data_IF_934563900108
#
_entry.id   IF_934563900108
#
_cell.length_a   1.000
_cell.length_b   1.000
_cell.length_c   1.000
_cell.angle_alpha   90.00
_cell.angle_beta   90.00
_cell.angle_gamma   90.00
#
_symmetry.space_group_name_H-M   'P 1'
#
loop_
_entity.id
_entity.type
_entity.pdbx_description
1 polymer ?
#
# COMPACT_ATOMS: atom_id res chain seq x y z
N UNK A 1 -10.80 25.40 0.37
CA UNK A 1 -11.20 24.71 1.04
C UNK A 1 -11.23 23.31 0.06
N UNK A 2 -11.34 22.10 0.11
CA UNK A 2 -11.39 20.66 -0.47
C UNK A 2 -12.34 20.21 0.23
N UNK A 3 -12.29 18.97 -0.84
CA UNK A 3 -13.32 17.89 -0.46
C UNK A 3 -12.17 16.64 -1.04
N UNK A 4 -12.35 15.77 0.22
CA UNK A 4 -11.19 14.58 0.11
C UNK A 4 -11.57 13.24 0.26
N UNK A 5 -12.23 12.84 -0.66
CA UNK A 5 -12.72 11.31 -0.98
C UNK A 5 -11.52 9.89 -1.11
N UNK A 6 -12.42 8.91 -0.22
CA UNK A 6 -11.18 7.72 0.32
C UNK A 6 -12.08 6.16 -0.43
N UNK A 7 -11.70 5.66 -1.33
CA UNK A 7 -12.47 4.00 -1.50
C UNK A 7 -11.73 3.24 -0.88
N UNK A 8 -12.06 2.22 -0.28
CA UNK A 8 -11.79 0.84 0.66
C UNK A 8 -12.62 -0.13 -0.08
N UNK A 9 -11.85 -0.91 -1.21
CA UNK A 9 -12.51 -2.14 -1.12
C UNK A 9 -11.31 -3.15 -0.79
N UNK A 10 -11.93 -4.04 -0.06
CA UNK A 10 -11.49 -5.74 0.16
C UNK A 10 -11.94 -6.87 -0.06
N UNK A 11 -11.37 -8.25 -0.56
CA UNK A 11 -12.27 -9.06 -0.56
C UNK A 11 -11.38 -10.66 -0.11
N UNK A 12 -11.63 -11.05 0.52
CA UNK A 12 -10.81 -12.23 1.55
C UNK A 12 -11.36 -12.97 0.83
N UNK A 13 -10.52 -14.32 0.25
CA UNK A 13 -11.52 -15.90 -0.29
C UNK A 13 -11.10 -16.88 0.37
N UNK A 14 -11.38 -17.66 1.60
CA UNK A 14 -10.65 -18.72 1.93
C UNK A 14 -10.61 -19.80 1.00
N UNK A 15 -9.34 -20.63 0.76
CA UNK A 15 -9.30 -22.23 -0.44
C UNK A 15 -8.85 -23.18 0.73
N UNK A 16 -9.99 -24.19 0.86
CA UNK A 16 -10.03 -24.70 1.53
C UNK A 16 -9.57 -26.06 1.69
N UNK A 17 -9.18 -26.06 -0.47
CA UNK A 17 -8.69 -27.17 -0.62
C UNK A 17 -7.10 -26.99 -0.56
N UNK A 18 -6.62 -25.59 0.13
CA UNK A 18 -5.08 -25.69 -0.11
C UNK A 18 -4.62 -25.14 1.08
N UNK A 19 -4.81 -26.21 1.82
CA UNK A 19 -4.33 -25.90 3.59
C UNK A 19 -4.96 -24.90 3.98
N UNK A 20 -6.14 -24.63 3.78
CA UNK A 20 -6.82 -23.01 4.71
C UNK A 20 -6.40 -21.92 4.27
N UNK A 21 -5.61 -21.92 3.22
CA UNK A 21 -5.15 -20.74 2.58
C UNK A 21 -6.48 -19.48 2.54
N UNK A 22 -5.43 -18.29 2.42
CA UNK A 22 -6.60 -17.34 2.66
C UNK A 22 -6.12 -16.79 1.13
N UNK A 23 -6.88 -15.89 0.26
CA UNK A 23 -6.34 -15.13 -0.97
C UNK A 23 -7.57 -13.70 -1.06
N UNK A 24 -6.78 -12.89 -0.29
CA UNK A 24 -6.87 -11.46 -0.29
C UNK A 24 -6.93 -10.60 -1.07
N UNK A 25 -7.56 -9.96 -2.18
CA UNK A 25 -7.99 -9.12 -2.65
C UNK A 25 -7.77 -7.25 -2.19
N UNK A 26 -7.06 -6.40 -2.46
CA UNK A 26 -7.11 -5.72 -1.81
C UNK A 26 -6.77 -3.94 -3.11
N UNK A 27 -7.73 -2.90 -3.11
CA UNK A 27 -7.93 -1.70 -3.96
C UNK A 27 -8.33 -0.63 -2.96
N UNK A 28 -7.58 0.61 -3.06
CA UNK A 28 -8.00 1.80 -2.64
C UNK A 28 -7.49 2.94 -3.37
N UNK A 29 -8.65 3.63 -3.55
CA UNK A 29 -8.38 4.56 -4.56
C UNK A 29 -8.94 6.37 -3.59
N UNK A 30 -8.22 6.82 -3.90
CA UNK A 30 -8.27 8.54 -3.16
C UNK A 30 -8.27 9.63 -4.25
N UNK A 31 -8.55 10.31 -3.81
CA UNK A 31 -9.03 11.82 -4.44
C UNK A 31 -9.13 13.44 -3.81
N UNK A 32 -8.33 14.23 -3.91
CA UNK A 32 -8.51 15.09 -3.59
C UNK A 32 -9.30 16.48 -4.50
N UNK A 33 -10.08 17.02 -4.14
CA UNK A 33 -10.68 18.26 -5.17
C UNK A 33 -10.74 19.32 -4.35
N UNK A 34 -10.05 20.27 -4.55
CA UNK A 34 -9.72 21.75 -4.20
C UNK A 34 -10.87 22.59 -4.48
N UNK A 35 -11.87 23.27 -4.00
CA UNK A 35 -12.77 23.84 -4.40
C UNK A 35 -12.63 25.01 -4.84
N UNK A 36 -11.29 26.11 -4.58
CA UNK A 36 -10.54 27.29 -4.32
C UNK A 36 -9.70 27.36 -5.79
N UNK A 37 -10.08 27.59 -6.79
CA UNK A 37 -8.73 27.63 -8.10
C UNK A 37 -8.04 28.30 -7.95
N UNK A 38 -7.93 29.80 -7.05
CA UNK A 38 -7.34 30.44 -7.31
C UNK A 38 -6.47 31.01 -5.73
N UNK A 39 -6.58 30.30 -5.15
CA UNK A 39 -5.27 30.00 -3.72
C UNK A 39 -4.91 28.52 -3.48
N UNK A 40 -3.73 28.76 -3.17
CA UNK A 40 -2.32 27.52 -3.21
C UNK A 40 -2.90 26.45 -2.57
N UNK A 41 -2.15 25.44 -3.47
CA UNK A 41 -2.43 23.80 -3.22
C UNK A 41 -2.76 23.86 -2.08
N UNK A 42 -3.40 22.57 -1.74
CA UNK A 42 -3.77 21.93 -0.56
C UNK A 42 -2.46 21.74 0.43
N UNK A 43 -2.94 21.96 1.76
CA UNK A 43 -2.07 21.86 2.89
C UNK A 43 -0.94 20.51 2.79
N UNK A 44 -0.10 20.07 3.09
CA UNK A 44 0.43 18.71 3.35
C UNK A 44 0.20 18.01 3.77
N UNK A 45 -0.46 18.36 4.72
CA UNK A 45 -0.69 17.66 6.02
C UNK A 45 -2.39 16.92 5.83
N UNK A 46 -2.83 17.32 4.43
CA UNK A 46 -4.29 16.97 3.98
C UNK A 46 -4.31 16.23 2.94
N UNK A 47 -2.98 15.88 2.28
CA UNK A 47 -2.65 15.03 1.30
C UNK A 47 -2.42 13.89 1.43
N UNK A 48 -2.49 12.25 0.35
CA UNK A 48 -2.05 11.61 0.47
C UNK A 48 -0.60 11.32 0.37
N UNK A 49 -0.55 10.17 1.49
CA UNK A 49 1.10 9.48 1.45
C UNK A 49 0.87 7.98 1.57
N UNK A 50 0.92 7.44 0.36
CA UNK A 50 1.10 6.17 0.01
C UNK A 50 2.46 5.38 0.28
N UNK A 51 2.33 4.45 0.94
CA UNK A 51 3.52 3.53 1.81
C UNK A 51 3.32 3.68 3.50
N UNK A 52 2.17 4.15 3.67
CA UNK A 52 2.38 4.36 4.89
C UNK A 52 0.66 3.32 5.75
N UNK A 53 0.09 3.13 4.74
CA UNK A 53 -1.09 2.39 5.40
C UNK A 53 -1.16 1.51 5.61
N UNK A 54 0.12 0.05 5.01
CA UNK A 54 0.50 -0.82 5.89
C UNK A 54 1.57 -0.92 5.45
N UNK A 55 2.66 -0.94 6.26
CA UNK A 55 3.92 -1.04 6.56
C UNK A 55 4.80 -1.99 5.88
N UNK A 56 4.14 -2.50 4.72
CA UNK A 56 5.45 -3.14 3.76
C UNK A 56 5.77 -2.44 2.61
N UNK A 57 7.12 -2.44 2.77
CA UNK A 57 7.79 -2.45 1.78
C UNK A 57 9.60 -1.01 2.83
N UNK A 58 10.37 -2.19 2.57
CA UNK A 58 11.69 -1.45 2.83
C UNK A 58 11.86 -0.31 2.02
N UNK A 59 11.24 0.20 1.02
CA UNK A 59 11.63 1.22 0.43
C UNK A 59 11.86 2.76 1.15
N UNK A 60 12.65 3.28 1.36
CA UNK A 60 13.08 4.19 1.98
C UNK A 60 11.99 5.67 2.10
N UNK A 61 10.79 5.12 2.84
CA UNK A 61 9.49 5.86 2.98
C UNK A 61 9.34 6.79 1.86
N UNK A 62 9.89 6.69 0.63
CA UNK A 62 9.74 7.32 -0.73
C UNK A 62 8.35 7.38 -1.34
N UNK A 63 7.53 8.43 -1.34
CA UNK A 63 5.98 8.69 -1.69
C UNK A 63 6.39 8.63 -3.29
N UNK A 64 6.02 7.76 -3.71
CA UNK A 64 6.20 7.77 -5.35
C UNK A 64 5.27 9.23 -5.69
N UNK A 65 5.75 9.97 -6.44
CA UNK A 65 5.18 10.87 -7.37
C UNK A 65 6.22 11.99 -6.67
N UNK A 66 6.80 12.13 -5.65
CA UNK A 66 7.39 13.28 -4.73
C UNK A 66 9.07 13.58 -5.77
N UNK A 67 9.24 14.69 -5.38
CA UNK A 67 10.54 14.97 -5.96
C UNK A 67 11.88 14.67 -4.66
N UNK A 68 12.52 13.53 -5.03
CA UNK A 68 13.85 13.66 -4.15
C UNK A 68 13.97 14.15 -3.18
N UNK A 69 13.65 16.08 -2.91
CA UNK A 69 14.30 17.19 -2.10
C UNK A 69 13.23 17.09 -1.23
N UNK A 70 11.83 17.39 -1.80
CA UNK A 70 10.50 17.82 -1.34
C UNK A 70 9.55 16.32 -1.19
N UNK A 71 8.98 16.11 0.29
CA UNK A 71 8.06 14.83 -0.11
C UNK A 71 6.91 15.86 -0.26
N UNK A 72 6.54 16.35 -1.42
CA UNK A 72 4.82 16.89 -1.06
C UNK A 72 3.78 15.98 -0.83
N UNK A 73 3.79 15.07 -0.82
CA UNK A 73 2.27 14.35 -1.00
C UNK A 73 1.74 14.10 -2.31
N UNK A 74 0.73 13.30 -2.29
CA UNK A 74 -0.27 13.43 -3.83
C UNK A 74 -1.91 13.98 -3.61
N UNK A 75 -2.50 14.05 -4.22
CA UNK A 75 -3.81 14.77 -4.50
C UNK A 75 -4.75 13.22 -4.85
N UNK A 76 -3.77 13.04 -5.67
CA UNK A 76 -5.04 11.51 -6.17
C UNK A 76 -3.97 10.30 -6.51
N UNK A 77 -4.82 9.33 -5.40
CA UNK A 77 -3.80 7.58 -5.43
C UNK A 77 -4.87 6.89 -5.57
N UNK A 78 -4.30 5.18 -6.26
CA UNK A 78 -4.95 3.96 -6.39
C UNK A 78 -4.13 3.28 -6.07
N UNK A 79 -3.95 2.17 -5.12
CA UNK A 79 -3.24 1.53 -4.47
C UNK A 79 -4.38 -0.05 -4.76
N UNK A 80 -3.60 -0.83 -5.43
CA UNK A 80 -4.18 -2.57 -5.73
C UNK A 80 -3.11 -3.42 -5.15
N UNK A 81 -3.92 -4.55 -4.45
CA UNK A 81 -2.66 -5.76 -4.02
C UNK A 81 -3.47 -6.58 -4.18
N UNK A 82 -2.61 -7.75 -4.14
CA UNK A 82 -3.34 -9.15 -4.01
C UNK A 82 -2.20 -9.77 -2.73
N UNK A 83 -3.18 -10.69 -1.92
CA UNK A 83 -2.28 -11.17 -0.95
C UNK A 83 -2.58 -12.47 -0.83
N UNK A 84 -1.73 -13.93 -0.80
CA UNK A 84 -2.14 -15.27 -0.30
C UNK A 84 -0.99 -15.23 0.91
N UNK A 85 -2.37 -15.89 1.61
CA UNK A 85 -1.43 -15.62 3.23
C UNK A 85 -2.05 -17.84 3.36
N UNK A 86 -0.84 -18.10 4.02
CA UNK A 86 -1.30 -19.79 4.07
C UNK A 86 -0.64 -20.19 5.60
N UNK A 87 -1.01 -21.10 6.28
CA UNK A 87 -0.58 -22.16 7.00
C UNK A 87 1.12 -22.27 6.37
N UNK A 88 1.95 -22.40 7.93
CA UNK A 88 3.08 -22.47 7.46
C UNK A 88 3.01 -24.48 7.09
N UNK A 89 3.74 -24.83 5.98
CA UNK A 89 3.82 -26.14 5.99
C UNK A 89 5.19 -26.91 7.17
N UNK A 90 4.66 -28.25 7.46
CA UNK A 90 5.46 -29.12 8.20
C UNK A 90 5.64 -28.29 10.01
N UNK A 91 4.84 -27.60 10.05
CA UNK A 91 4.53 -27.13 11.49
C UNK A 91 3.33 -27.54 12.54
N UNK A 92 3.48 -27.66 13.70
CA UNK A 92 2.40 -27.90 14.83
C UNK A 92 1.38 -27.02 14.18
N UNK A 93 0.13 -27.69 14.49
CA UNK A 93 -0.93 -26.64 14.32
C UNK A 93 -1.07 -25.36 15.18
N UNK A 94 -0.93 -25.56 16.61
CA UNK A 94 -0.66 -24.28 17.24
C UNK A 94 0.35 -23.51 16.90
N UNK A 95 0.98 -23.51 16.27
CA UNK A 95 2.68 -22.79 15.71
C UNK A 95 2.19 -22.06 15.00
N UNK A 96 1.22 -22.86 13.55
CA UNK A 96 0.53 -22.63 12.32
C UNK A 96 -0.73 -21.51 12.76
N UNK A 97 -1.17 -21.59 14.06
CA UNK A 97 -2.35 -20.55 14.19
C UNK A 97 -2.08 -19.37 15.04
N UNK A 98 -1.02 -19.23 15.35
CA UNK A 98 0.36 -17.98 16.07
C UNK A 98 1.25 -17.47 14.40
N UNK A 99 1.47 -18.26 13.64
CA UNK A 99 2.21 -18.06 12.66
C UNK A 99 2.08 -18.00 11.33
N UNK A 100 1.98 -17.43 10.61
CA UNK A 100 1.51 -17.50 9.27
C UNK A 100 2.33 -17.06 8.06
N UNK A 101 2.58 -17.82 7.26
CA UNK A 101 3.07 -17.06 5.63
C UNK A 101 2.31 -16.34 4.58
N UNK A 102 3.34 -15.65 4.32
CA UNK A 102 2.35 -14.60 3.26
C UNK A 102 2.84 -14.13 2.11
N UNK A 103 2.59 -14.03 1.13
CA UNK A 103 2.63 -13.45 -0.52
C UNK A 103 2.10 -12.62 -0.53
N UNK A 104 2.86 -11.74 -1.66
CA UNK A 104 2.18 -10.54 -1.60
C UNK A 104 2.44 -9.78 -3.23
N UNK A 105 1.73 -9.55 -4.02
CA UNK A 105 2.17 -8.40 -5.26
C UNK A 105 1.13 -7.06 -4.90
N UNK A 106 1.75 -5.78 -5.57
CA UNK A 106 1.07 -4.57 -4.64
C UNK A 106 1.34 -4.01 -6.11
N UNK A 107 0.45 -2.78 -6.76
CA UNK A 107 0.66 -2.36 -7.48
C UNK A 107 0.01 -0.55 -7.06
N UNK A 108 1.15 0.25 -6.95
CA UNK A 108 1.14 1.87 -6.53
C UNK A 108 0.70 3.06 -7.76
N UNK A 109 0.05 3.92 -8.00
CA UNK A 109 0.18 4.78 -8.85
C UNK A 109 -0.42 6.51 -7.74
N UNK A 110 0.60 7.06 -8.05
CA UNK A 110 0.19 8.53 -7.53
C UNK A 110 0.06 9.57 -8.43
N UNK A 111 -0.73 11.08 -8.66
CA UNK A 111 -0.50 11.87 -8.79
C UNK A 111 0.11 13.08 -8.26
N UNK A 112 0.96 14.16 -8.65
CA UNK A 112 1.46 14.68 -7.91
C UNK A 112 0.16 15.97 -7.34
N UNK A 113 0.32 16.90 -6.79
CA UNK A 113 -0.14 18.20 -6.57
C UNK A 113 -1.05 18.88 -8.11
N UNK A 114 -1.95 19.00 -8.69
CA UNK A 114 -2.23 19.79 -9.27
C UNK A 114 -3.57 20.89 -9.30
N UNK A 115 -3.36 22.29 -9.88
CA UNK A 115 -4.41 22.99 -9.73
C UNK A 115 -5.72 22.41 -10.44
N UNK A 116 -5.82 21.94 -11.55
CA UNK A 116 -7.00 21.38 -12.41
C UNK A 116 -7.41 19.75 -12.08
N UNK A 117 -8.35 19.68 -11.84
CA UNK A 117 -8.95 18.27 -11.71
C UNK A 117 -8.85 17.00 -13.03
N UNK A 118 -8.52 17.77 -13.78
CA UNK A 118 -8.93 17.10 -15.23
C UNK A 118 -7.46 17.17 -15.54
N UNK A 119 -6.39 18.08 -14.86
CA UNK A 119 -5.21 17.29 -15.49
C UNK A 119 -4.32 16.04 -14.73
N UNK A 120 -5.19 15.97 -13.16
CA UNK A 120 -4.83 14.74 -12.21
C UNK A 120 -5.06 13.74 -12.83
N UNK A 121 -6.19 13.50 -13.95
CA UNK A 121 -6.77 11.93 -14.49
C UNK A 121 -5.53 12.02 -15.87
N UNK A 122 -5.15 12.84 -16.23
CA UNK A 122 -4.17 12.94 -17.56
C UNK A 122 -2.81 12.65 -17.22
N UNK A 123 -2.31 13.44 -16.45
CA UNK A 123 -1.08 12.66 -15.94
C UNK A 123 -0.98 11.54 -15.08
N UNK A 124 -2.24 10.91 -14.55
CA UNK A 124 -2.77 9.69 -14.03
C UNK A 124 -2.74 8.84 -14.88
N UNK A 125 -2.92 8.73 -16.31
CA UNK A 125 -3.24 8.10 -17.10
C UNK A 125 -1.74 8.08 -17.98
N UNK A 126 -0.87 8.92 -17.94
CA UNK A 126 0.18 8.71 -18.06
C UNK A 126 1.57 8.60 -17.73
N UNK A 127 1.22 7.83 -16.40
CA UNK A 127 2.14 7.77 -15.46
C UNK A 127 2.41 6.30 -15.47
N UNK A 128 3.39 5.62 -15.00
CA UNK A 128 3.59 3.97 -14.45
C UNK A 128 3.68 3.96 -13.53
N UNK A 129 3.17 2.92 -12.99
CA UNK A 129 2.38 2.58 -11.68
C UNK A 129 4.21 1.75 -11.38
N UNK A 130 4.08 1.70 -9.81
CA UNK A 130 5.09 1.28 -9.23
C UNK A 130 4.38 -0.47 -8.99
N UNK A 131 5.72 -0.81 -8.86
CA UNK A 131 4.89 -2.32 -8.47
C UNK A 131 5.82 -3.23 -7.35
N UNK A 132 5.40 -3.80 -6.76
CA UNK A 132 6.09 -4.41 -5.50
C UNK A 132 5.57 -6.17 -5.24
N UNK A 133 6.67 -7.08 -5.26
CA UNK A 133 6.39 -8.21 -4.80
C UNK A 133 7.53 -8.75 -3.30
N UNK A 134 6.64 -9.31 -2.69
CA UNK A 134 7.16 -9.74 -1.31
C UNK A 134 6.62 -11.23 -0.88
N UNK A 135 7.18 -11.39 0.29
CA UNK A 135 6.90 -12.57 1.17
C UNK A 135 7.29 -12.27 2.61
N UNK A 136 6.33 -12.94 3.39
CA UNK A 136 6.41 -12.72 4.74
C UNK A 136 5.89 -13.40 5.51
N UNK A 137 6.55 -13.06 6.79
CA UNK A 137 5.47 -13.98 8.48
C UNK A 137 5.11 -13.28 8.77
N UNK A 138 3.40 -13.67 9.19
CA UNK A 138 2.76 -12.72 9.86
C UNK A 138 2.61 -13.61 11.03
N UNK A 139 2.61 -13.22 12.49
CA UNK A 139 2.41 -13.53 13.90
C UNK A 139 1.35 -12.55 14.10
N UNK A 140 0.21 -13.20 14.85
CA UNK A 140 -0.69 -12.79 15.25
C UNK A 140 -0.80 -13.46 16.71
N UNK A 141 -0.47 -12.17 17.44
CA UNK A 141 -0.42 -12.39 19.43
C UNK A 141 -1.92 -12.21 19.90
N UNK A 142 -2.57 -13.00 20.68
CA UNK A 142 -3.55 -12.54 21.23
C UNK A 142 -4.86 -12.23 20.64
N UNK A 143 -4.68 -12.24 18.92
CA UNK A 143 -5.58 -11.35 18.25
C UNK A 143 -6.02 -10.18 18.26
N UNK A 144 -5.28 -9.81 19.25
CA UNK A 144 -5.09 -7.66 19.17
C UNK A 144 -3.83 -7.48 18.28
N UNK A 145 -2.70 -8.02 18.64
CA UNK A 145 -1.76 -7.82 17.96
C UNK A 145 -1.15 -8.52 16.51
N UNK A 146 -1.08 -7.73 15.13
CA UNK A 146 -0.26 -8.31 14.52
C UNK A 146 0.63 -7.83 14.23
N UNK A 147 1.80 -8.64 13.58
CA UNK A 147 3.14 -8.18 13.61
C UNK A 147 3.53 -8.97 12.45
N UNK A 148 3.55 -8.05 11.04
CA UNK A 148 4.42 -8.52 10.13
C UNK A 148 5.74 -8.22 9.55
N UNK A 149 6.73 -9.38 9.52
CA UNK A 149 7.61 -9.13 8.63
C UNK A 149 7.79 -9.60 7.18
N UNK A 150 8.21 -8.51 6.59
CA UNK A 150 8.09 -8.86 5.04
C UNK A 150 9.21 -8.58 4.06
N UNK A 151 9.56 -8.84 3.37
CA UNK A 151 11.10 -9.16 2.69
C UNK A 151 10.13 -8.53 1.03
N UNK A 152 10.85 -7.33 0.80
CA UNK A 152 10.02 -6.87 -0.31
C UNK A 152 10.86 -6.21 -1.33
N UNK A 153 10.69 -6.49 -2.92
CA UNK A 153 11.29 -6.75 -3.56
C UNK A 153 10.63 -5.99 -4.69
N UNK A 154 11.56 -5.02 -5.35
CA UNK A 154 10.25 -3.73 -6.39
C UNK A 154 10.97 -4.33 -7.32
N UNK A 155 9.77 -4.50 -8.28
CA UNK A 155 9.47 -5.10 -9.84
C UNK A 155 9.68 -3.95 -10.68
N UNK A 156 8.62 -3.07 -9.97
CA UNK A 156 8.78 -1.42 -11.20
C UNK A 156 8.87 0.13 -10.26
N UNK A 157 9.92 0.60 -10.45
CA UNK A 157 10.13 1.97 -9.57
C UNK A 157 9.39 2.82 -10.80
N UNK A 158 8.83 4.58 -10.13
CA UNK A 158 8.97 5.62 -10.66
C UNK A 158 10.45 5.82 -10.84
N UNK A 159 10.75 6.05 -11.62
CA UNK A 159 11.97 7.07 -12.11
C UNK A 159 12.32 7.46 -10.95
N UNK A 160 11.57 8.48 -10.09
CA UNK A 160 12.24 9.55 -8.63
C UNK A 160 12.34 8.77 -7.59
N UNK A 161 11.65 7.46 -7.49
CA UNK A 161 12.01 6.55 -5.84
C UNK A 161 12.71 5.55 -5.42
N UNK A 162 13.72 5.78 -4.87
CA UNK A 162 15.07 5.19 -4.27
C UNK A 162 14.18 3.74 -3.69
N UNK A 163 14.01 2.57 -4.89
CA UNK A 163 13.28 1.74 -4.97
C UNK A 163 14.55 0.61 -4.16
N UNK A 164 14.40 -0.20 -3.25
CA UNK A 164 15.75 -1.05 -2.66
C UNK A 164 15.16 -2.06 -2.51
N UNK A 165 15.06 -3.29 -2.80
CA UNK A 165 15.15 -4.65 -1.81
C UNK A 165 15.28 -4.89 -0.29
N UNK A 166 14.28 -5.26 0.57
CA UNK A 166 14.59 -4.74 1.68
C UNK A 166 13.62 -5.32 2.88
N UNK A 167 13.72 -5.58 4.14
CA UNK A 167 13.03 -6.27 4.74
C UNK A 167 12.28 -4.82 5.48
N UNK A 168 10.67 -5.21 6.15
CA UNK A 168 9.79 -4.34 6.57
C UNK A 168 9.53 -4.85 7.53
N UNK A 169 9.22 -4.21 8.60
CA UNK A 169 8.31 -5.18 10.08
C UNK A 169 7.32 -4.02 9.94
N UNK A 170 5.90 -4.33 10.29
CA UNK A 170 4.78 -3.96 10.52
C UNK A 170 4.19 -4.10 11.75
N UNK A 171 3.06 -3.45 12.59
CA UNK A 171 3.00 -3.63 13.61
C UNK A 171 1.11 -2.97 13.21
N UNK A 172 0.36 -4.02 13.26
CA UNK A 172 -1.27 -3.55 13.11
C UNK A 172 -1.46 -3.91 14.32
N UNK A 173 -2.72 -3.10 15.37
CA UNK A 173 -3.80 -3.63 15.95
C UNK A 173 -5.31 -3.60 15.59
N UNK A 174 -5.97 -4.22 15.46
CA UNK A 174 -7.24 -4.42 15.50
C UNK A 174 -7.50 -4.23 16.90
N UNK A 175 -8.58 -2.82 16.81
CA UNK A 175 -9.36 -2.56 18.27
C UNK A 175 -10.85 -2.54 17.92
#
# INVERSE_FOLDING_TARGET
KFIKNTFQCQKNISLPFFNNAVFSGVCNFGFIYNLNKTTESTNISDRFFIGMYNAISGIHKSFIGSNSYNKTGSDLYLSAGAYLTHPIPFTSRSFSDIFRLHSFIRADITSPPQKDFMDHFRTFSHRSFASFIGCGLVANICDVIKIELNYCFPLKSESTALSQPGFSISFSADG
#
